data_IF_719706816587
#
_entry.id   IF_719706816587
#
_cell.length_a   1.000
_cell.length_b   1.000
_cell.length_c   1.000
_cell.angle_alpha   90.00
_cell.angle_beta   90.00
_cell.angle_gamma   90.00
#
_symmetry.space_group_name_H-M   'P 1'
#
loop_
_entity.id
_entity.type
_entity.pdbx_description
1 polymer ?
#
# COMPACT_ATOMS: atom_id res chain seq x y z
N UNK A 1 51.97 10.48 4.62
CA UNK A 1 50.66 11.71 4.14
C UNK A 1 49.55 11.89 3.56
N UNK A 2 50.16 12.05 2.43
CA UNK A 2 49.21 12.71 1.27
C UNK A 2 47.99 10.78 0.80
N UNK A 3 48.75 9.84 0.90
CA UNK A 3 48.23 8.42 0.70
C UNK A 3 46.71 8.09 1.48
N UNK A 4 47.37 8.51 2.73
CA UNK A 4 45.82 8.42 3.52
C UNK A 4 45.03 9.87 3.83
N UNK A 5 45.22 11.04 3.23
CA UNK A 5 43.92 11.91 2.80
C UNK A 5 43.30 11.40 1.83
N UNK A 6 43.89 10.81 0.64
CA UNK A 6 43.27 10.68 -0.44
C UNK A 6 42.61 8.91 -0.25
N UNK A 7 43.02 7.94 0.51
CA UNK A 7 42.30 6.93 1.05
C UNK A 7 41.40 7.33 1.93
N UNK A 8 41.21 8.17 2.99
CA UNK A 8 40.00 8.65 3.70
C UNK A 8 38.88 9.68 2.95
N UNK A 9 39.53 10.64 1.81
CA UNK A 9 38.01 10.84 1.28
C UNK A 9 37.45 10.15 -0.15
N UNK A 10 38.45 8.80 -0.48
CA UNK A 10 37.55 7.42 -0.95
C UNK A 10 36.37 7.05 -0.11
N UNK A 11 37.09 6.68 0.97
CA UNK A 11 36.17 6.08 1.90
C UNK A 11 34.83 6.75 2.06
N UNK A 12 34.98 8.30 2.98
CA UNK A 12 33.90 9.34 2.55
C UNK A 12 32.58 9.38 1.45
N UNK A 13 33.63 9.21 -0.05
CA UNK A 13 32.30 9.65 -0.88
C UNK A 13 31.67 7.99 -1.16
N UNK A 14 32.21 7.13 -0.84
CA UNK A 14 31.34 5.79 -0.83
C UNK A 14 29.92 5.83 0.45
N UNK A 15 30.31 6.31 1.33
CA UNK A 15 29.60 6.40 2.61
C UNK A 15 28.56 7.55 2.63
N UNK A 16 28.96 9.02 1.69
CA UNK A 16 28.01 9.88 1.70
C UNK A 16 26.79 9.47 0.94
N UNK A 17 26.88 9.11 0.23
CA UNK A 17 25.32 8.79 -0.65
C UNK A 17 24.29 7.75 0.00
N UNK A 18 25.05 6.78 0.78
CA UNK A 18 23.67 5.84 2.08
C UNK A 18 23.83 7.28 2.98
N UNK A 19 24.33 7.81 3.58
CA UNK A 19 23.93 8.94 4.50
C UNK A 19 22.78 9.56 4.01
N UNK A 20 22.89 10.37 3.05
CA UNK A 20 21.78 11.04 2.23
C UNK A 20 20.63 10.38 2.01
N UNK A 21 20.47 9.36 1.37
CA UNK A 21 19.43 8.32 1.13
C UNK A 21 18.86 7.77 2.48
N UNK A 22 19.58 7.85 3.49
CA UNK A 22 18.89 7.29 4.97
C UNK A 22 17.91 8.94 5.72
N UNK A 23 18.91 9.76 5.40
CA UNK A 23 18.31 11.29 5.98
C UNK A 23 16.41 11.54 5.61
N UNK A 24 16.80 11.24 3.94
CA UNK A 24 14.99 11.69 3.28
C UNK A 24 14.35 10.31 3.37
N UNK A 25 14.96 9.20 3.48
CA UNK A 25 13.72 8.15 3.91
C UNK A 25 13.35 8.18 5.34
N UNK A 26 13.58 9.28 6.84
CA UNK A 26 13.01 9.50 8.04
C UNK A 26 12.51 11.04 7.51
N UNK A 27 12.47 11.21 6.64
CA UNK A 27 11.96 12.57 6.59
C UNK A 27 10.63 11.91 5.60
N UNK A 28 10.48 11.73 4.55
CA UNK A 28 8.96 11.14 4.10
C UNK A 28 8.20 10.07 5.09
N UNK A 29 8.90 8.98 5.98
CA UNK A 29 7.97 9.13 7.10
C UNK A 29 7.39 9.87 7.81
N UNK A 30 8.54 10.58 8.22
CA UNK A 30 7.93 11.47 9.20
C UNK A 30 7.02 12.31 8.69
N UNK A 31 6.51 12.71 7.42
CA UNK A 31 5.82 13.63 6.60
C UNK A 31 4.17 12.31 6.57
N UNK A 32 4.51 11.36 6.25
CA UNK A 32 3.16 10.29 6.12
C UNK A 32 2.70 10.32 7.64
N UNK A 33 2.90 10.09 8.71
CA UNK A 33 2.80 9.92 9.78
C UNK A 33 2.03 11.24 10.20
N UNK A 34 2.81 12.42 9.98
CA UNK A 34 1.90 13.78 10.10
C UNK A 34 0.68 13.86 9.45
N UNK A 35 0.37 12.97 8.34
CA UNK A 35 -0.81 13.37 7.51
C UNK A 35 -1.71 12.25 8.21
N UNK A 36 -1.50 10.98 7.93
CA UNK A 36 -2.20 10.12 9.15
C UNK A 36 -2.98 10.76 10.04
N UNK A 37 -1.66 11.08 11.24
CA UNK A 37 -2.29 11.25 12.65
C UNK A 37 -3.26 12.93 12.48
N UNK A 38 -2.70 14.26 11.20
CA UNK A 38 -3.93 14.87 10.62
C UNK A 38 -5.39 14.41 10.69
N UNK A 39 -5.59 13.19 9.70
CA UNK A 39 -6.59 12.80 9.39
C UNK A 39 -7.54 12.11 10.42
N UNK A 40 -6.98 11.28 10.77
CA UNK A 40 -7.12 10.30 12.09
C UNK A 40 -8.18 11.16 12.85
N UNK A 41 -7.29 12.08 13.44
CA UNK A 41 -7.90 13.28 14.44
C UNK A 41 -9.03 14.01 13.76
N UNK A 42 -8.74 14.22 12.24
CA UNK A 42 -10.14 15.15 11.44
C UNK A 42 -11.49 14.46 11.48
N UNK A 43 -11.34 12.90 11.08
CA UNK A 43 -12.43 11.99 11.19
C UNK A 43 -12.85 11.22 12.50
N UNK A 44 -12.07 11.90 13.49
CA UNK A 44 -11.99 11.51 14.62
C UNK A 44 -11.87 9.78 14.45
N UNK A 45 -11.40 9.37 14.11
CA UNK A 45 -11.47 8.01 13.94
C UNK A 45 -10.54 6.90 15.45
N UNK A 46 -10.48 5.86 15.76
CA UNK A 46 -9.95 5.12 16.80
C UNK A 46 -9.70 4.07 15.97
N UNK A 47 -8.03 3.90 15.43
CA UNK A 47 -7.96 2.99 14.19
C UNK A 47 -7.28 1.57 15.45
N UNK A 48 -7.50 0.54 15.22
CA UNK A 48 -7.27 -0.57 15.87
C UNK A 48 -6.26 -1.62 15.53
N UNK A 49 -6.99 -1.86 14.04
CA UNK A 49 -5.93 -2.78 12.95
C UNK A 49 -5.51 -1.88 11.97
N UNK A 50 -4.18 -1.42 12.09
CA UNK A 50 -3.37 -0.53 11.38
C UNK A 50 -1.99 -1.45 10.65
N UNK A 51 -1.27 -0.55 9.40
CA UNK A 51 -0.26 -0.76 8.61
C UNK A 51 0.06 0.20 7.88
N UNK A 52 1.46 0.48 8.01
CA UNK A 52 1.99 1.90 7.30
C UNK A 52 3.62 1.25 6.39
N UNK A 53 3.61 1.30 5.11
CA UNK A 53 4.67 0.92 4.45
C UNK A 53 4.96 2.00 3.39
N UNK A 54 5.97 1.87 2.93
CA UNK A 54 6.64 3.38 2.31
C UNK A 54 5.93 4.18 2.51
N UNK A 55 4.92 5.16 1.54
CA UNK A 55 4.54 6.42 1.49
C UNK A 55 2.55 6.24 1.62
N UNK A 56 2.49 4.95 1.91
CA UNK A 56 1.41 4.23 2.50
C UNK A 56 0.62 3.67 3.26
N UNK A 57 -0.99 4.17 3.89
CA UNK A 57 -1.17 3.60 5.16
C UNK A 57 -3.01 3.05 4.77
N UNK A 58 -2.70 2.25 5.71
CA UNK A 58 -4.19 1.34 5.67
C UNK A 58 -4.67 1.23 7.10
N UNK A 59 -5.74 1.42 7.47
CA UNK A 59 -6.33 1.39 8.64
C UNK A 59 -8.17 0.62 8.89
N UNK A 60 -7.91 0.60 9.81
CA UNK A 60 -10.06 0.21 10.42
C UNK A 60 -9.70 0.84 11.91
N UNK A 61 -10.88 1.45 11.83
CA UNK A 61 -11.79 1.84 12.83
C UNK A 61 -13.03 0.94 13.20
N UNK A 62 -12.95 -0.18 14.12
CA UNK A 62 -13.94 -1.24 14.23
C UNK A 62 -15.29 -0.81 14.63
N UNK A 63 -15.35 0.31 15.31
CA UNK A 63 -16.17 1.03 16.34
C UNK A 63 -17.19 1.80 15.15
N UNK A 64 -16.25 2.51 14.48
CA UNK A 64 -17.21 3.45 13.35
C UNK A 64 -17.31 2.46 12.03
N UNK A 65 -16.86 1.44 12.31
CA UNK A 65 -16.59 0.19 10.62
C UNK A 65 -16.42 1.26 9.42
N UNK A 66 -15.40 2.04 9.84
CA UNK A 66 -14.39 3.08 8.80
C UNK A 66 -13.34 1.90 8.47
N UNK A 67 -12.32 2.52 6.77
CA UNK A 67 -11.32 2.07 6.98
C UNK A 67 -10.89 3.31 6.16
N UNK A 68 -9.44 3.65 6.40
CA UNK A 68 -8.86 4.55 5.76
C UNK A 68 -7.57 4.18 5.50
N UNK A 69 -7.74 4.51 3.90
CA UNK A 69 -6.37 4.53 3.14
C UNK A 69 -5.75 5.16 2.92
N UNK A 70 -4.41 5.62 2.54
CA UNK A 70 -3.55 7.25 2.31
C UNK A 70 -3.33 6.37 1.69
N UNK A 71 -2.24 7.05 0.00
CA UNK A 71 -1.53 7.34 -0.50
C UNK A 71 -0.94 8.46 -0.75
N UNK A 72 0.47 8.63 -0.40
CA UNK A 72 1.40 10.28 -0.35
C UNK A 72 2.08 9.96 -2.06
N UNK A 73 1.56 10.63 -3.16
CA UNK A 73 2.21 10.84 -3.92
C UNK A 73 2.69 12.35 -4.02
N UNK A 74 3.67 12.80 -3.64
CA UNK A 74 4.24 13.88 -3.33
C UNK A 74 4.28 14.55 -4.96
N UNK A 75 3.18 16.21 -4.66
CA UNK A 75 3.17 16.77 -3.52
C UNK A 75 1.67 16.63 -3.38
N UNK A 76 0.86 15.29 -3.59
CA UNK A 76 -0.37 15.35 -3.10
C UNK A 76 -0.60 13.60 -2.27
N UNK A 77 -1.67 13.49 -1.66
CA UNK A 77 -1.77 12.13 -1.30
C UNK A 77 -3.45 11.75 -1.35
N UNK A 78 -3.23 10.66 -1.92
CA UNK A 78 -5.02 9.96 -1.83
C UNK A 78 -5.46 9.55 -0.65
N UNK A 79 -6.74 10.23 -0.38
CA UNK A 79 -7.53 10.01 0.84
C UNK A 79 -8.77 9.08 0.57
N UNK A 80 -9.03 7.83 1.26
CA UNK A 80 -10.41 7.60 0.79
C UNK A 80 -10.45 6.74 2.02
N UNK A 81 -11.62 6.94 2.56
CA UNK A 81 -12.41 6.70 3.47
C UNK A 81 -13.94 5.98 3.12
N UNK A 82 -13.64 4.93 3.88
CA UNK A 82 -14.47 3.89 3.35
C UNK A 82 -15.73 3.28 4.44
N UNK A 83 -16.64 3.29 3.89
CA UNK A 83 -17.54 2.79 5.23
C UNK A 83 -17.65 1.42 5.05
N UNK A 84 -17.16 0.21 5.70
CA UNK A 84 -17.38 -1.29 5.03
C UNK A 84 -18.56 -1.81 5.29
N UNK A 85 -19.41 -1.15 5.64
CA UNK A 85 -20.99 -1.75 5.38
C UNK A 85 -21.60 -1.26 4.29
N UNK A 86 -21.08 -0.59 3.46
CA UNK A 86 -21.43 -0.29 2.15
C UNK A 86 -20.57 -1.00 1.27
N UNK A 87 -19.58 -1.95 1.80
CA UNK A 87 -19.16 -3.03 0.77
C UNK A 87 -20.04 -4.16 0.41
N UNK A 88 -19.80 -4.90 -0.75
CA UNK A 88 -20.51 -6.05 -0.88
C UNK A 88 -19.23 -7.07 -1.83
N UNK A 89 -18.22 -6.71 -1.82
CA UNK A 89 -17.16 -7.62 -1.91
C UNK A 89 -15.47 -6.80 -1.89
N UNK A 90 -14.57 -7.32 -1.11
CA UNK A 90 -13.39 -7.22 -1.24
C UNK A 90 -12.49 -8.31 -2.25
N UNK A 91 -11.83 -7.92 -3.29
CA UNK A 91 -11.17 -8.98 -4.17
C UNK A 91 -9.41 -8.28 -4.44
N UNK A 92 -8.61 -9.56 -4.22
CA UNK A 92 -7.51 -9.36 -4.41
C UNK A 92 -7.21 -9.33 -6.14
N UNK A 93 -6.58 -8.10 -6.63
CA UNK A 93 -6.62 -8.30 -7.96
C UNK A 93 -4.68 -7.82 -7.95
N UNK A 94 -4.32 -9.03 -8.75
CA UNK A 94 -3.02 -8.60 -9.71
C UNK A 94 -3.19 -8.65 -10.95
N UNK A 95 -2.46 -7.79 -11.59
CA UNK A 95 -1.83 -7.58 -12.45
C UNK A 95 -0.89 -8.06 -13.20
N UNK A 96 -0.79 -9.08 -14.22
CA UNK A 96 0.54 -9.70 -14.74
C UNK A 96 0.74 -9.38 -16.40
N UNK A 97 2.28 -8.69 -16.29
CA UNK A 97 2.25 -8.49 -17.95
C UNK A 97 3.44 -10.20 -18.34
N UNK A 98 3.02 -10.27 -19.77
CA UNK A 98 3.65 -11.71 -20.18
C UNK A 98 4.24 -11.02 -21.46
N UNK A 99 5.44 -11.00 -21.34
CA UNK A 99 6.37 -10.67 -22.30
C UNK A 99 7.19 -11.94 -22.76
N UNK A 100 7.02 -12.36 -24.00
CA UNK A 100 7.99 -13.63 -24.91
C UNK A 100 8.86 -13.14 -25.41
N UNK A 101 9.96 -13.69 -24.66
CA UNK A 101 11.17 -13.85 -24.73
C UNK A 101 11.59 -14.94 -25.53
N UNK A 102 12.10 -15.42 -26.91
CA UNK A 102 12.28 -16.32 -28.05
C UNK A 102 12.28 -17.62 -27.94
N UNK A 103 11.69 -18.25 -26.56
CA UNK A 103 11.32 -19.40 -26.33
C UNK A 103 10.22 -19.56 -25.02
N UNK A 104 10.60 -18.80 -23.83
CA UNK A 104 10.26 -18.67 -22.71
C UNK A 104 8.97 -17.40 -22.26
N UNK A 105 8.21 -17.74 -21.68
CA UNK A 105 7.25 -16.43 -21.41
C UNK A 105 7.90 -16.32 -19.95
N UNK A 106 8.12 -14.76 -19.89
CA UNK A 106 8.30 -14.24 -18.49
C UNK A 106 6.74 -13.11 -17.60
N UNK A 107 6.82 -13.85 -17.21
CA UNK A 107 5.75 -12.66 -15.91
C UNK A 107 6.22 -11.80 -15.31
N UNK A 108 5.51 -10.81 -15.59
CA UNK A 108 5.99 -9.51 -14.14
C UNK A 108 4.88 -9.34 -13.54
N UNK A 109 4.61 -8.75 -12.44
CA UNK A 109 3.97 -8.20 -11.57
C UNK A 109 3.77 -6.87 -12.15
N UNK A 110 2.73 -6.34 -12.51
CA UNK A 110 2.52 -4.95 -13.00
C UNK A 110 1.87 -4.11 -12.00
N UNK A 111 0.67 -4.72 -11.25
CA UNK A 111 -0.15 -4.22 -9.77
C UNK A 111 -0.51 -5.59 -9.11
N UNK A 112 -0.46 -5.02 -7.85
CA UNK A 112 -0.82 -5.63 -6.80
C UNK A 112 -2.03 -4.85 -5.90
N UNK A 113 -3.48 -5.01 -5.71
CA UNK A 113 -4.02 -4.64 -4.60
C UNK A 113 -5.21 -5.32 -4.37
N UNK A 114 -5.99 -4.13 -3.74
CA UNK A 114 -7.73 -4.90 -3.19
C UNK A 114 -8.55 -3.79 -4.19
N UNK A 115 -9.45 -4.35 -4.85
CA UNK A 115 -10.67 -3.89 -5.28
C UNK A 115 -12.01 -3.91 -4.60
N UNK A 116 -12.84 -2.62 -4.64
CA UNK A 116 -13.73 -2.94 -3.20
C UNK A 116 -14.98 -2.71 -4.15
N UNK A 117 -15.64 -3.16 -4.46
CA UNK A 117 -17.42 -3.13 -5.08
C UNK A 117 -18.43 -2.71 -3.89
N UNK A 118 -19.02 -1.68 -3.98
CA UNK A 118 -19.97 -1.28 -3.60
C UNK A 118 -21.25 -1.62 -3.52
N UNK A 119 -22.25 -1.55 -2.55
CA UNK A 119 -23.51 -1.72 -2.78
C UNK A 119 -24.70 -0.84 -3.98
N UNK A 120 -24.13 0.40 -4.30
CA UNK A 120 -24.97 0.93 -5.01
C UNK A 120 -24.44 1.15 -6.41
N UNK A 121 -24.62 0.52 -7.20
CA UNK A 121 -23.63 -0.13 -8.88
C UNK A 121 -23.04 1.17 -9.41
N UNK A 122 -23.85 2.09 -9.10
CA UNK A 122 -23.09 3.59 -9.78
C UNK A 122 -22.05 4.06 -8.91
N UNK A 123 -22.13 3.45 -7.59
CA UNK A 123 -20.43 4.29 -6.84
C UNK A 123 -19.79 3.43 -7.92
N UNK A 124 -18.16 4.54 -7.26
CA UNK A 124 -17.06 4.30 -8.20
C UNK A 124 -16.21 2.86 -7.69
N UNK A 125 -16.12 2.32 -8.54
CA UNK A 125 -14.75 0.90 -7.87
C UNK A 125 -14.08 1.34 -7.13
N UNK A 126 -13.48 1.15 -5.39
CA UNK A 126 -12.23 1.62 -5.46
C UNK A 126 -11.11 0.41 -5.45
N UNK A 127 -9.92 1.79 -5.48
CA UNK A 127 -8.97 0.99 -5.67
C UNK A 127 -7.83 0.88 -4.82
N UNK A 128 -7.02 0.06 -4.04
CA UNK A 128 -6.24 0.47 -2.77
C UNK A 128 -5.12 -0.42 -3.16
N UNK A 129 -4.40 0.38 -4.18
CA UNK A 129 -3.16 0.04 -4.41
C UNK A 129 -1.78 -0.31 -3.50
N UNK A 130 -1.30 -1.64 -3.48
CA UNK A 130 -0.44 -2.10 -2.41
C UNK A 130 1.02 -2.07 -3.27
N UNK A 131 0.96 -2.64 -4.92
CA UNK A 131 2.16 -2.72 -5.33
C UNK A 131 1.98 -1.60 -6.93
N UNK A 132 3.12 -1.25 -7.18
CA UNK A 132 2.66 -1.23 -8.98
C UNK A 132 4.38 -0.99 -9.62
N UNK A 133 4.95 -2.07 -10.61
CA UNK A 133 5.94 -1.62 -11.22
C UNK A 133 6.11 -0.68 -11.87
N UNK A 134 5.40 0.59 -12.03
CA UNK A 134 5.91 1.78 -12.23
C UNK A 134 6.89 2.57 -10.70
N UNK A 135 6.01 2.00 -9.73
CA UNK A 135 6.80 2.90 -8.45
C UNK A 135 7.84 2.28 -8.16
N UNK A 136 7.90 0.92 -7.97
CA UNK A 136 9.26 0.20 -7.60
C UNK A 136 9.08 -1.18 -8.54
N UNK A 137 10.48 -1.98 -8.19
CA UNK A 137 10.98 -3.05 -8.43
C UNK A 137 11.20 -3.99 -7.54
N UNK A 138 10.84 -3.05 -6.08
CA UNK A 138 11.29 -4.26 -5.03
C UNK A 138 10.39 -5.05 -4.78
N UNK A 139 9.90 -6.41 -5.04
CA UNK A 139 8.41 -7.12 -4.73
C UNK A 139 8.95 -7.84 -3.31
N UNK A 140 9.39 -7.36 -2.59
CA UNK A 140 8.74 -7.93 -0.90
C UNK A 140 7.60 -7.70 -0.10
N UNK A 141 6.81 -8.27 0.16
CA UNK A 141 5.82 -8.70 1.30
C UNK A 141 4.59 -7.61 0.68
N UNK A 142 4.03 -7.35 -0.39
CA UNK A 142 2.81 -6.89 -0.87
C UNK A 142 1.88 -8.25 -1.29
N UNK A 143 2.04 -9.28 -1.46
CA UNK A 143 1.28 -10.46 -1.52
C UNK A 143 0.54 -10.70 0.21
N UNK A 144 1.77 -11.11 1.15
CA UNK A 144 0.87 -11.31 2.34
C UNK A 144 0.30 -9.92 2.61
N UNK A 145 0.15 -8.88 2.64
CA UNK A 145 -0.22 -7.46 2.48
C UNK A 145 -1.40 -7.84 1.81
N UNK A 146 -1.56 -7.69 0.48
CA UNK A 146 -3.24 -8.06 -0.05
C UNK A 146 -3.97 -9.18 1.00
N UNK A 147 -3.47 -10.46 0.88
CA UNK A 147 -3.91 -11.30 1.73
C UNK A 147 -4.44 -10.83 2.80
N UNK A 148 -3.99 -10.52 4.01
CA UNK A 148 -4.35 -10.06 5.00
C UNK A 148 -5.78 -8.97 5.23
N UNK A 149 -5.53 -7.61 4.11
CA UNK A 149 -6.41 -6.92 4.28
C UNK A 149 -7.22 -7.37 3.73
N UNK A 150 -7.35 -8.49 2.98
CA UNK A 150 -8.50 -8.69 1.97
C UNK A 150 -9.43 -9.35 3.41
N UNK A 151 -8.73 -10.43 3.74
CA UNK A 151 -9.40 -10.96 5.25
C UNK A 151 -10.21 -10.22 5.82
N UNK A 152 -9.39 -9.03 6.32
CA UNK A 152 -9.93 -7.55 7.77
C UNK A 152 -11.04 -7.27 7.10
N UNK A 153 -10.72 -6.69 5.59
CA UNK A 153 -11.87 -5.87 5.11
C UNK A 153 -13.09 -6.96 4.87
N UNK A 154 -13.06 -8.11 4.64
CA UNK A 154 -14.36 -9.02 4.29
C UNK A 154 -14.66 -9.87 5.50
N UNK A 155 -14.19 -9.74 6.91
CA UNK A 155 -14.89 -9.71 8.15
C UNK A 155 -16.11 -8.56 8.37
N UNK A 156 -16.56 -7.59 7.62
CA UNK A 156 -17.23 -6.69 7.81
C UNK A 156 -18.16 -6.14 6.82
N UNK A 157 -18.01 -7.05 5.33
CA UNK A 157 -18.71 -7.62 4.99
C UNK A 157 -19.91 -8.23 5.34
N UNK A 158 -20.75 -8.38 5.07
CA UNK A 158 -21.97 -9.19 4.95
C UNK A 158 -22.39 -10.51 4.36
N UNK A 159 -22.51 -11.45 5.44
CA UNK A 159 -22.06 -12.70 4.57
C UNK A 159 -23.19 -12.55 3.87
N UNK A 160 -23.20 -12.97 2.47
CA UNK A 160 -24.38 -13.07 0.97
C UNK A 160 -24.38 -14.51 1.64
N UNK A 161 -25.52 -14.49 2.27
CA UNK A 161 -26.47 -16.43 2.39
C UNK A 161 -26.52 -16.67 0.91
N UNK A 162 -25.46 -17.68 0.87
CA UNK A 162 -25.77 -18.38 -0.44
C UNK A 162 -25.46 -18.30 -2.01
N UNK A 163 -24.15 -18.91 -2.25
CA UNK A 163 -23.42 -19.68 -3.11
C UNK A 163 -23.17 -21.25 -2.64
N UNK A 164 -23.76 -22.18 -3.21
CA UNK A 164 -23.56 -23.45 -2.61
C UNK A 164 -22.02 -23.72 -3.35
N UNK A 165 -20.81 -23.64 -3.49
CA UNK A 165 -19.93 -24.58 -4.09
C UNK A 165 -20.59 -25.70 -4.50
N UNK A 166 -20.59 -25.91 -5.89
CA UNK A 166 -20.89 -26.84 -6.85
C UNK A 166 -19.33 -27.84 -6.93
N UNK A 167 -18.93 -28.51 -6.23
CA UNK A 167 -17.37 -28.97 -6.99
C UNK A 167 -18.03 -30.63 -6.12
#
# INVERSE_FOLDING_TARGET
>A
MGMFIVSTLMILALIFPFFIASIIKKTDQNKIQKIVTREILHYGLEIKEKELWRNNFIGIDPAKKKLLYIKADNPKYILELIELTDLIECRIISQIKRNKNHNTYEETLERLGLELTRIHPNDPISFLGFYSSEETALESYEIPRAEKWNKLINKYIPLKTGYKKAS
#
